data_IF_763365723644
#
_entry.id   IF_763365723644
#
_cell.length_a   1.000
_cell.length_b   1.000
_cell.length_c   1.000
_cell.angle_alpha   90.00
_cell.angle_beta   90.00
_cell.angle_gamma   90.00
#
_symmetry.space_group_name_H-M   'P 1'
#
loop_
_entity.id
_entity.type
_entity.pdbx_description
1 polymer ?
#
# COMPACT_ATOMS: atom_id res chain seq x y z
N UNK A 1 6.65 -10.95 -3.98
CA UNK A 1 6.33 -10.63 -2.54
C UNK A 1 6.49 -9.97 -1.75
N UNK A 2 6.08 -9.57 -0.68
CA UNK A 2 6.92 -8.24 0.34
C UNK A 2 8.02 -9.34 1.21
N UNK A 3 8.95 -8.48 1.23
CA UNK A 3 9.96 -8.94 2.18
C UNK A 3 9.54 -9.11 3.63
N UNK A 4 10.13 -10.53 3.81
CA UNK A 4 10.23 -10.69 5.35
C UNK A 4 10.21 -9.85 6.24
N UNK A 5 11.08 -8.76 6.43
CA UNK A 5 11.65 -8.28 7.22
C UNK A 5 10.37 -6.85 7.39
N UNK A 6 9.46 -6.40 5.98
CA UNK A 6 8.64 -5.15 6.12
C UNK A 6 7.28 -6.09 7.13
N UNK A 7 7.19 -7.47 6.51
CA UNK A 7 6.27 -7.78 7.45
C UNK A 7 6.50 -7.97 8.88
N UNK A 8 7.20 -8.57 9.08
CA UNK A 8 7.74 -8.27 10.94
C UNK A 8 7.56 -7.58 11.34
N UNK A 9 8.27 -5.78 10.56
CA UNK A 9 8.16 -4.62 11.13
C UNK A 9 6.50 -4.39 11.24
N UNK A 10 5.74 -4.55 10.27
CA UNK A 10 4.14 -4.15 9.98
C UNK A 10 3.31 -5.08 11.04
N UNK A 11 3.78 -6.22 11.31
CA UNK A 11 3.29 -6.89 12.18
C UNK A 11 3.66 -6.43 13.91
N UNK A 12 4.70 -6.07 14.13
CA UNK A 12 4.86 -5.39 15.53
C UNK A 12 3.96 -4.53 15.34
N UNK A 13 4.44 -3.47 15.16
CA UNK A 13 3.02 -2.11 14.85
C UNK A 13 1.64 -2.38 15.03
N UNK A 14 1.31 -3.71 13.76
CA UNK A 14 0.14 -4.01 14.04
C UNK A 14 -0.38 -4.64 15.39
N UNK A 15 0.73 -5.40 16.30
CA UNK A 15 0.52 -5.68 17.62
C UNK A 15 0.49 -4.50 18.78
N UNK A 16 1.10 -3.60 18.75
CA UNK A 16 1.09 -2.04 19.28
C UNK A 16 -0.12 -1.93 18.75
N UNK A 17 -0.57 -1.46 17.75
CA UNK A 17 -1.96 -0.45 17.56
C UNK A 17 -3.26 -1.88 18.00
N UNK A 18 -3.00 -3.08 18.39
CA UNK A 18 -3.95 -3.86 18.88
C UNK A 18 -4.09 -4.38 20.19
N UNK A 19 -2.88 -3.50 21.84
CA UNK A 19 -2.39 -3.94 22.34
C UNK A 19 -3.67 -4.58 23.32
N UNK A 20 -4.49 -3.58 23.71
CA UNK A 20 -5.71 -3.70 24.28
C UNK A 20 -6.82 -4.90 23.91
N UNK A 21 -6.64 -5.21 22.23
CA UNK A 21 -7.56 -6.38 22.00
C UNK A 21 -6.84 -7.49 22.04
N UNK A 22 -5.66 -7.54 22.40
CA UNK A 22 -4.64 -8.78 22.98
C UNK A 22 -4.67 -9.13 24.27
N UNK A 23 -4.57 -7.71 24.99
CA UNK A 23 -4.15 -8.12 26.91
C UNK A 23 -5.35 -9.13 27.50
N UNK A 24 -4.82 -10.24 28.02
CA UNK A 24 -5.59 -11.01 28.98
C UNK A 24 -5.94 -12.34 28.14
N UNK A 25 -5.67 -12.29 26.46
CA UNK A 25 -6.06 -13.20 25.72
C UNK A 25 -4.69 -14.32 25.36
N UNK A 26 -4.80 -15.31 25.25
CA UNK A 26 -3.73 -16.70 24.83
C UNK A 26 -2.98 -15.97 23.59
N UNK A 27 -1.76 -16.53 23.31
CA UNK A 27 -1.38 -16.33 22.24
C UNK A 27 -1.48 -16.55 20.78
N UNK A 28 -2.71 -17.98 20.44
CA UNK A 28 -3.15 -18.45 19.61
C UNK A 28 -4.83 -17.07 19.18
N UNK A 29 -5.32 -16.50 20.20
CA UNK A 29 -6.38 -15.40 19.79
C UNK A 29 -5.19 -14.55 19.44
N UNK A 30 -4.56 -13.86 19.95
CA UNK A 30 -3.77 -12.73 19.64
C UNK A 30 -3.48 -12.69 18.08
N UNK A 31 -2.58 -14.31 17.85
CA UNK A 31 -2.37 -14.30 16.17
C UNK A 31 -3.60 -14.32 14.94
N UNK A 32 -4.83 -14.74 15.60
CA UNK A 32 -6.18 -14.67 14.86
C UNK A 32 -6.71 -13.42 14.76
N UNK A 33 -6.48 -12.51 15.63
CA UNK A 33 -6.52 -11.06 15.59
C UNK A 33 -5.61 -10.45 14.78
N UNK A 34 -4.24 -10.60 14.65
CA UNK A 34 -3.52 -10.30 13.68
C UNK A 34 -3.60 -10.11 12.62
N UNK A 35 -3.54 -11.68 12.25
CA UNK A 35 -3.92 -12.52 11.01
C UNK A 35 -4.68 -11.16 9.71
N UNK A 36 -5.67 -10.88 10.42
CA UNK A 36 -6.56 -9.95 9.59
C UNK A 36 -6.07 -8.98 9.07
N UNK A 37 -5.65 -8.17 10.02
CA UNK A 37 -4.94 -6.62 9.68
C UNK A 37 -3.58 -7.00 8.90
N UNK A 38 -2.62 -8.06 9.17
CA UNK A 38 -1.51 -8.59 8.18
C UNK A 38 -1.74 -8.87 6.59
N UNK A 39 -3.09 -10.06 6.88
CA UNK A 39 -3.31 -10.01 5.49
C UNK A 39 -4.11 -9.10 4.68
N UNK A 40 -4.65 -8.09 5.16
CA UNK A 40 -5.16 -6.60 4.89
C UNK A 40 -3.66 -5.88 3.98
N UNK A 41 -2.65 -5.93 4.93
CA UNK A 41 -1.89 -4.99 4.45
C UNK A 41 -0.67 -5.60 3.60
N UNK A 42 -0.87 -6.77 3.38
CA UNK A 42 -0.33 -7.49 1.88
C UNK A 42 -1.30 -7.29 0.94
N UNK A 43 -2.65 -7.48 0.76
CA UNK A 43 -3.38 -6.86 0.06
C UNK A 43 -3.12 -5.88 -0.43
N UNK A 44 -2.66 -5.26 0.03
CA UNK A 44 -2.24 -3.38 0.06
C UNK A 44 -1.68 -3.41 -0.79
N UNK A 45 0.09 -3.65 -0.58
CA UNK A 45 0.93 -3.39 -0.49
C UNK A 45 1.73 -4.36 -1.86
N UNK A 46 1.19 -5.37 -2.02
CA UNK A 46 2.09 -6.84 -2.96
C UNK A 46 1.22 -6.84 -4.27
N UNK A 47 1.37 -6.44 -5.16
CA UNK A 47 0.45 -6.13 -6.31
C UNK A 47 -0.08 -7.59 -6.97
N UNK A 48 0.21 -8.70 -6.51
CA UNK A 48 -0.18 -9.91 -6.80
C UNK A 48 -1.55 -10.04 -5.96
N UNK A 49 -1.80 -9.39 -5.35
CA UNK A 49 -2.65 -9.57 -3.88
C UNK A 49 -3.93 -8.80 -4.36
N UNK A 50 -3.51 -7.74 -4.70
CA UNK A 50 -4.16 -6.67 -4.79
C UNK A 50 -5.24 -6.78 -5.78
N UNK A 51 -6.54 -6.21 -5.43
CA UNK A 51 -7.85 -5.92 -6.26
C UNK A 51 -7.39 -5.51 -7.71
N UNK A 52 -7.66 -6.27 -9.05
CA UNK A 52 -7.61 -5.37 -9.80
C UNK A 52 -8.32 -4.33 -10.05
N UNK A 53 -7.84 -3.47 -11.21
CA UNK A 53 -8.73 -2.09 -10.95
C UNK A 53 -9.65 -1.97 -11.80
N UNK A 54 -9.74 -2.75 -12.35
CA UNK A 54 -10.96 -2.82 -13.34
C UNK A 54 -12.46 -3.33 -13.27
N UNK A 55 -11.82 -4.23 -12.03
CA UNK A 55 -13.05 -5.01 -11.91
C UNK A 55 -13.51 -4.88 -10.18
N UNK A 56 -12.44 -3.87 -9.02
CA UNK A 56 -12.47 -4.09 -7.96
C UNK A 56 -12.42 -5.56 -6.93
N UNK A 57 -12.50 -6.28 -7.47
CA UNK A 57 -12.81 -7.43 -6.49
C UNK A 57 -11.61 -8.85 -6.87
N UNK A 58 -10.96 -9.22 -8.07
CA UNK A 58 -10.22 -10.02 -8.43
C UNK A 58 -8.64 -9.87 -8.36
N UNK A 59 -8.11 -10.67 -7.35
CA UNK A 59 -6.65 -10.68 -7.41
C UNK A 59 -5.86 -10.61 -8.89
N UNK A 60 -5.22 -9.38 -8.61
CA UNK A 60 -4.31 -9.85 -10.07
C UNK A 60 -3.65 -11.08 -10.28
N UNK A 61 -2.80 -11.67 -9.41
CA UNK A 61 -2.85 -13.08 -10.00
C UNK A 61 -3.09 -13.96 -10.69
N UNK A 62 -4.78 -13.82 -10.11
CA UNK A 62 -6.21 -14.95 -10.64
C UNK A 62 -6.24 -14.18 -12.31
N UNK A 63 -6.34 -13.05 -12.24
CA UNK A 63 -6.52 -11.91 -13.94
C UNK A 63 -5.30 -12.71 -14.59
N UNK A 64 -4.35 -12.67 -14.29
CA UNK A 64 -2.81 -13.52 -15.39
C UNK A 64 -2.69 -14.90 -15.10
N UNK A 65 -3.23 -15.51 -14.15
CA UNK A 65 -3.42 -16.98 -14.37
C UNK A 65 -4.78 -17.14 -15.49
N UNK A 66 -5.84 -15.88 -15.22
CA UNK A 66 -7.06 -16.71 -16.23
C UNK A 66 -6.34 -15.98 -17.74
N UNK A 67 -5.63 -14.86 -17.70
CA UNK A 67 -5.12 -14.73 -19.31
C UNK A 67 -3.98 -15.67 -19.93
N UNK A 68 -3.48 -16.40 -18.90
CA UNK A 68 -2.86 -17.72 -19.20
C UNK A 68 -3.38 -18.81 -20.02
N UNK A 69 -4.23 -18.99 -19.35
CA UNK A 69 -5.69 -19.84 -19.45
C UNK A 69 -5.88 -19.81 -20.93
N UNK A 70 -7.07 -18.56 -21.05
CA UNK A 70 -7.10 -18.15 -22.29
C UNK A 70 -6.32 -17.95 -23.36
N UNK A 71 -4.89 -17.25 -23.46
CA UNK A 71 -3.68 -17.62 -24.38
C UNK A 71 -3.21 -19.11 -24.76
N UNK A 72 -3.72 -20.09 -23.86
CA UNK A 72 -2.92 -21.56 -23.96
C UNK A 72 -1.26 -21.72 -23.76
N UNK A 73 -1.38 -20.63 -22.66
CA UNK A 73 0.43 -20.71 -22.38
C UNK A 73 0.45 -20.18 -20.90
N UNK A 74 1.49 -20.34 -20.14
CA UNK A 74 1.79 -19.91 -18.21
C UNK A 74 2.41 -18.82 -18.85
N UNK A 75 1.68 -17.11 -18.21
CA UNK A 75 2.00 -16.20 -18.33
C UNK A 75 2.45 -15.80 -17.03
N UNK A 76 3.50 -15.24 -17.08
CA UNK A 76 3.97 -14.56 -15.60
C UNK A 76 4.63 -13.17 -15.60
N UNK A 77 3.75 -12.57 -14.36
CA UNK A 77 4.57 -10.88 -14.22
C UNK A 77 6.25 -11.20 -13.70
N UNK A 78 7.21 -10.66 -14.33
CA UNK A 78 8.44 -10.82 -14.12
C UNK A 78 8.69 -9.53 -13.14
N UNK A 79 8.17 -8.35 -13.75
CA UNK A 79 9.08 -7.19 -12.89
C UNK A 79 8.19 -5.83 -13.50
N UNK A 80 7.78 -5.07 -12.49
CA UNK A 80 7.20 -3.95 -12.80
C UNK A 80 7.86 -2.53 -12.25
N UNK A 81 7.82 -1.40 -12.72
CA UNK A 81 8.58 -0.23 -12.10
C UNK A 81 7.46 0.94 -12.77
N UNK A 82 6.67 1.79 -11.27
CA UNK A 82 6.23 2.95 -11.39
C UNK A 82 7.16 3.82 -11.48
N UNK A 83 6.72 4.65 -12.27
CA UNK A 83 7.24 6.20 -12.23
C UNK A 83 6.36 7.13 -11.67
N UNK A 84 5.91 7.85 -11.09
CA UNK A 84 5.60 9.22 -10.56
C UNK A 84 6.10 10.47 -10.74
N UNK A 85 5.51 11.27 -11.53
CA UNK A 85 6.65 12.71 -11.48
C UNK A 85 6.68 13.46 -10.42
N UNK A 86 7.53 13.88 -9.66
CA UNK A 86 7.37 14.71 -8.32
C UNK A 86 7.91 13.52 -7.08
N UNK A 87 7.81 12.39 -7.62
CA UNK A 87 8.13 11.34 -6.60
C UNK A 87 9.40 12.19 -5.98
N UNK A 88 9.12 11.72 -4.25
CA UNK A 88 10.46 12.43 -3.36
C UNK A 88 10.92 13.37 -3.35
N UNK A 89 9.98 14.81 -4.60
CA UNK A 89 10.45 15.79 -4.58
C UNK A 89 9.33 16.53 -3.44
N UNK A 90 9.58 17.56 -2.46
CA UNK A 90 9.31 18.52 -1.45
C UNK A 90 8.26 19.25 -2.17
N UNK A 91 7.24 19.35 -2.55
CA UNK A 91 6.41 20.27 -3.29
C UNK A 91 6.36 22.15 -2.40
N UNK A 92 7.05 22.91 -2.65
CA UNK A 92 7.08 24.34 -2.43
C UNK A 92 5.66 24.35 -2.34
N UNK A 93 5.27 24.51 -1.50
CA UNK A 93 3.78 25.68 -1.27
C UNK A 93 3.94 27.29 -1.23
N UNK A 94 3.74 27.84 -2.64
CA UNK A 94 3.79 29.29 -2.53
C UNK A 94 2.59 30.14 -2.38
N UNK A 95 2.35 31.04 -1.84
CA UNK A 95 1.12 31.86 -1.86
C UNK A 95 1.54 32.92 -3.04
N UNK A 96 0.56 32.59 -3.82
CA UNK A 96 1.05 33.69 -5.04
C UNK A 96 -0.28 34.79 -4.69
N UNK A 97 -0.98 35.23 -3.70
CA UNK A 97 -1.07 36.55 -3.35
C UNK A 97 -0.45 37.31 -2.33
N UNK A 98 0.49 35.89 -2.05
CA UNK A 98 1.99 36.85 -0.98
C UNK A 98 2.76 37.34 -1.99
N UNK A 99 2.96 36.98 -2.41
CA UNK A 99 4.13 36.60 -3.59
C UNK A 99 3.69 38.13 -4.66
N UNK A 100 2.75 38.29 -4.97
CA UNK A 100 2.04 39.57 -5.51
C UNK A 100 1.99 40.71 -5.14
N UNK A 101 1.39 40.58 -3.45
CA UNK A 101 1.75 41.69 -2.95
C UNK A 101 3.02 42.43 -2.51
N UNK A 102 4.08 41.63 -2.27
CA UNK A 102 5.25 41.39 -2.19
C UNK A 102 5.56 42.51 -3.41
N UNK A 103 5.69 41.50 -4.36
CA UNK A 103 5.78 42.34 -5.79
C UNK A 103 5.54 43.58 -5.70
N UNK A 104 4.07 44.16 -5.66
CA UNK A 104 3.57 45.49 -5.99
C UNK A 104 3.90 46.48 -5.76
N UNK A 105 4.31 46.17 -4.05
CA UNK A 105 4.94 47.15 -3.40
C UNK A 105 3.85 47.61 -2.49
N UNK A 106 2.72 46.64 -2.15
CA UNK A 106 1.84 46.98 -1.30
C UNK A 106 1.80 46.41 0.13
N UNK A 107 3.13 46.84 0.49
CA UNK A 107 3.04 46.98 2.27
C UNK A 107 2.35 47.81 2.88
N UNK A 108 1.58 47.67 3.41
CA UNK A 108 1.10 48.49 4.62
C UNK A 108 1.00 48.20 5.59
#
# INVERSE_FOLDING_TARGET
DLDPEVVEREASILREKNAEKIVGKSAEVADKILNGPIEKFKKENALLTQAFVMDGKTPVADVIAKAGKDAGTTITLVDYVRFQLGEGIEKEESDFAAEVAATAGLTK
#
